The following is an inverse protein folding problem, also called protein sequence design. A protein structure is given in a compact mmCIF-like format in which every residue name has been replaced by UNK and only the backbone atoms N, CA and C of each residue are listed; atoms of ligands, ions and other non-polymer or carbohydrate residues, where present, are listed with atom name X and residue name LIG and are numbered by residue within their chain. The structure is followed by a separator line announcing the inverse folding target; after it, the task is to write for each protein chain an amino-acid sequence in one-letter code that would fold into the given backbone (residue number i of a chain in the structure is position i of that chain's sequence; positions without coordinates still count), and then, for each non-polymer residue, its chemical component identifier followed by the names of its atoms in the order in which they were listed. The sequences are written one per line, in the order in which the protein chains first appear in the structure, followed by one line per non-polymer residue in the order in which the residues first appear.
data_IF_522751730843
#
_entry.id   IF_522751730843
#
_cell.length_a   1.000
_cell.length_b   1.000
_cell.length_c   1.000
_cell.angle_alpha   90.00
_cell.angle_beta   90.00
_cell.angle_gamma   90.00
#
_symmetry.space_group_name_H-M   'P 1'
#
loop_
_entity.id
_entity.type
_entity.pdbx_description
1 polymer ?
#
# COMPACT_ATOMS: atom_id res chain seq x y z
N UNK A 1 -10.29 6.80 11.77
CA UNK A 1 -8.93 5.92 11.86
C UNK A 1 -9.54 4.75 12.77
N UNK A 2 -9.07 3.88 12.72
CA UNK A 2 -9.74 2.26 13.65
C UNK A 2 -8.31 1.75 13.53
N UNK A 3 -7.51 1.68 14.84
CA UNK A 3 -6.75 1.49 15.32
C UNK A 3 -6.57 1.01 16.80
N UNK A 4 -6.38 -0.34 17.13
CA UNK A 4 -5.52 -0.75 18.55
C UNK A 4 -4.33 -0.17 18.68
N UNK A 5 -3.22 0.17 17.97
CA UNK A 5 -2.08 0.55 18.22
C UNK A 5 -1.79 2.28 17.96
N UNK A 6 -0.88 2.23 19.10
CA UNK A 6 -1.15 4.28 19.05
C UNK A 6 0.06 4.60 18.38
N UNK A 7 1.21 3.60 18.40
CA UNK A 7 2.45 3.73 17.82
C UNK A 7 2.02 4.19 15.87
N UNK A 8 1.54 2.98 15.38
CA UNK A 8 1.27 2.94 14.07
C UNK A 8 0.21 4.05 13.66
N UNK A 9 -0.55 4.86 14.91
CA UNK A 9 -1.93 5.90 14.45
C UNK A 9 -0.59 7.04 14.50
N UNK A 10 -0.16 7.03 15.73
CA UNK A 10 1.04 8.41 15.28
C UNK A 10 2.04 8.68 14.68
N UNK A 11 2.23 7.04 13.48
CA UNK A 11 2.72 7.52 12.56
C UNK A 11 2.57 7.64 11.57
N UNK A 12 1.12 7.54 11.06
CA UNK A 12 0.79 8.00 10.18
C UNK A 12 0.31 9.73 10.19
N UNK A 13 -0.52 9.85 11.61
CA UNK A 13 -0.44 11.37 12.12
C UNK A 13 1.21 12.23 11.57
N UNK A 14 2.40 11.40 11.50
CA UNK A 14 3.29 11.73 11.27
C UNK A 14 3.38 11.85 9.51
N UNK A 15 2.87 10.80 8.97
CA UNK A 15 2.99 11.06 7.27
C UNK A 15 2.08 12.32 6.90
N UNK A 16 0.69 12.47 7.30
CA UNK A 16 0.09 13.24 7.44
C UNK A 16 0.74 14.83 7.45
N UNK A 17 1.77 14.74 8.22
CA UNK A 17 2.39 16.09 8.33
C UNK A 17 3.18 16.91 7.34
N UNK A 18 4.26 15.67 6.88
CA UNK A 18 4.85 15.87 5.63
C UNK A 18 4.52 16.07 4.51
N UNK A 19 2.86 15.94 4.39
CA UNK A 19 2.09 16.46 3.14
C UNK A 19 1.66 17.74 3.87
N UNK A 20 1.34 17.57 4.57
CA UNK A 20 0.98 19.55 5.20
C UNK A 20 1.71 20.41 5.16
N UNK A 21 3.15 20.17 5.26
CA UNK A 21 4.49 20.68 5.81
C UNK A 21 5.00 20.99 4.40
N UNK A 22 4.75 20.40 3.51
CA UNK A 22 4.85 19.91 1.33
C UNK A 22 4.04 20.56 0.76
N UNK A 23 2.69 20.77 1.13
CA UNK A 23 1.60 21.24 0.40
C UNK A 23 1.05 22.20 1.08
N UNK A 24 -0.67 22.29 0.07
CA UNK A 24 -1.87 22.96 0.86
C UNK A 24 -2.39 22.24 1.61
N UNK A 25 -2.28 21.03 1.53
CA UNK A 25 -3.17 20.17 2.34
C UNK A 25 -3.63 20.18 3.71
N UNK A 26 -4.67 20.43 4.38
CA UNK A 26 -4.89 19.94 5.97
C UNK A 26 -5.32 18.74 6.25
N UNK A 27 -5.42 17.83 6.82
CA UNK A 27 -5.96 16.55 7.26
C UNK A 27 -6.22 16.62 8.66
N UNK A 28 -7.60 16.49 9.06
CA UNK A 28 -8.10 16.79 10.13
C UNK A 28 -8.73 15.03 10.22
N UNK A 29 -8.61 14.42 11.54
CA UNK A 29 -8.79 13.11 11.99
C UNK A 29 -10.67 13.61 12.14
N UNK A 30 -11.67 12.96 11.85
CA UNK A 30 -13.12 13.09 12.38
C UNK A 30 -13.72 11.32 11.87
N UNK A 31 -14.19 11.13 13.34
CA UNK A 31 -14.13 9.58 13.31
C UNK A 31 -16.08 9.41 13.32
N UNK A 32 -16.59 10.54 12.96
CA UNK A 32 -17.85 10.45 12.33
C UNK A 32 -18.17 10.88 11.08
N UNK A 33 -16.81 11.30 9.88
CA UNK A 33 -17.21 11.44 8.75
C UNK A 33 -17.60 10.37 7.94
N UNK A 34 -18.11 10.48 7.32
CA UNK A 34 -18.77 9.50 5.67
C UNK A 34 -18.18 9.79 4.75
N UNK A 35 -17.18 10.68 4.45
CA UNK A 35 -16.57 10.71 3.23
C UNK A 35 -14.92 11.24 3.59
N UNK A 36 -14.37 10.71 2.86
CA UNK A 36 -12.71 10.94 3.44
C UNK A 36 -11.59 9.34 3.29
N UNK A 37 -10.82 10.06 4.11
CA UNK A 37 -9.86 8.62 3.97
C UNK A 37 -10.04 8.12 5.56
N UNK A 38 -10.65 6.63 5.32
CA UNK A 38 -10.45 5.80 6.24
C UNK A 38 -9.17 5.17 6.34
N UNK A 39 -8.41 5.05 7.96
CA UNK A 39 -7.79 4.51 7.62
C UNK A 39 -7.69 3.26 8.58
N UNK A 40 -7.45 1.67 8.27
CA UNK A 40 -8.16 0.72 9.12
C UNK A 40 -6.71 -0.17 9.54
N UNK A 41 -6.60 -0.95 9.96
CA UNK A 41 -5.40 -2.12 10.14
C UNK A 41 -5.66 -3.53 10.08
N UNK A 42 -5.25 -3.87 9.04
CA UNK A 42 -5.12 -5.21 8.32
C UNK A 42 -4.61 -6.55 9.04
N UNK A 43 -4.54 -7.41 9.16
CA UNK A 43 -3.80 -8.37 10.03
C UNK A 43 -3.05 -9.48 8.76
N UNK A 44 -3.62 -9.54 7.59
CA UNK A 44 -3.53 -10.78 6.77
C UNK A 44 -2.60 -9.84 5.44
N UNK A 45 -3.07 -8.42 5.01
CA UNK A 45 -2.67 -7.56 4.12
C UNK A 45 -1.84 -7.00 3.79
N UNK A 46 -0.90 -6.39 2.45
CA UNK A 46 0.26 -5.48 2.87
C UNK A 46 -0.51 -4.14 2.72
N UNK A 47 0.35 -3.14 2.71
CA UNK A 47 0.11 -1.88 2.87
C UNK A 47 -0.50 -1.31 1.05
N UNK A 48 -1.62 -1.01 1.26
CA UNK A 48 -1.88 -0.41 0.28
C UNK A 48 -3.50 0.15 0.27
N UNK A 49 -3.95 1.16 -0.67
CA UNK A 49 -4.95 1.98 -0.67
C UNK A 49 -6.21 1.73 -1.74
N UNK A 50 -6.96 1.24 -1.22
CA UNK A 50 -8.34 1.13 -2.39
C UNK A 50 -9.25 2.37 -2.19
N UNK A 51 -10.02 2.38 -3.55
CA UNK A 51 -10.69 3.66 -3.65
C UNK A 51 -11.82 3.18 -3.84
N UNK A 52 -13.01 3.38 -3.17
CA UNK A 52 -15.27 2.87 -3.87
C UNK A 52 -15.82 3.91 -3.57
N UNK A 53 -16.48 4.14 -4.09
CA UNK A 53 -17.39 5.34 -5.01
C UNK A 53 -17.53 6.57 -3.59
N UNK A 54 -17.45 6.25 -2.52
CA UNK A 54 -17.33 7.30 -1.39
C UNK A 54 -16.22 7.06 -0.19
N UNK A 55 -15.35 6.19 -0.63
CA UNK A 55 -13.69 6.51 0.82
C UNK A 55 -12.56 5.98 0.02
N UNK A 56 -11.38 6.89 0.47
CA UNK A 56 -10.09 5.90 -0.05
C UNK A 56 -9.95 4.92 1.44
N UNK A 57 -9.75 3.88 1.31
CA UNK A 57 -9.37 3.22 2.20
C UNK A 57 -8.24 2.39 2.53
N UNK A 58 -6.89 3.20 3.57
CA UNK A 58 -5.64 3.15 3.66
C UNK A 58 -5.44 2.15 4.42
N UNK A 59 -5.59 0.47 3.91
CA UNK A 59 -5.28 -0.79 5.34
C UNK A 59 -3.16 -0.67 5.11
N UNK A 60 -3.88 -0.99 6.86
CA UNK A 60 -2.42 -0.90 7.27
C UNK A 60 -2.08 -2.28 7.70
N UNK A 61 -0.79 -2.93 7.69
CA UNK A 61 -0.49 -3.96 8.46
C UNK A 61 1.08 -3.79 9.48
N UNK A 62 1.49 -3.97 10.66
CA UNK A 62 3.01 -3.66 11.11
C UNK A 62 3.84 -3.59 10.59
N UNK A 63 3.86 -4.35 9.67
CA UNK A 63 5.59 -4.14 8.79
C UNK A 63 5.38 -2.45 8.02
N UNK A 64 3.76 -1.88 7.49
CA UNK A 64 3.61 -0.44 7.18
C UNK A 64 3.63 0.58 7.88
N UNK A 65 5.02 0.02 9.51
CA UNK A 65 4.49 1.19 10.34
C UNK A 65 5.72 2.32 9.93
N UNK A 66 6.34 2.27 9.10
CA UNK A 66 7.08 3.22 8.67
C UNK A 66 6.69 4.55 8.01
N UNK A 67 6.53 6.21 8.41
CA UNK A 67 6.04 7.13 8.16
C UNK A 67 6.43 7.18 6.47
N UNK A 68 7.14 7.19 5.86
CA UNK A 68 7.33 6.58 4.66
C UNK A 68 6.34 5.89 4.04
N UNK A 69 6.12 4.91 4.42
CA UNK A 69 5.04 3.72 4.18
C UNK A 69 3.52 4.67 3.97
N UNK A 70 3.21 5.01 4.88
CA UNK A 70 2.16 5.51 5.28
C UNK A 70 1.76 7.00 4.81
N UNK A 71 3.07 7.55 4.54
CA UNK A 71 2.89 8.71 3.33
C UNK A 71 2.89 8.62 1.40
N UNK A 72 3.49 7.42 1.62
CA UNK A 72 2.56 6.59 0.20
C UNK A 72 1.44 6.10 0.02
N UNK A 73 0.78 5.40 0.97
CA UNK A 73 -0.65 5.15 1.08
C UNK A 73 -1.57 6.74 1.04
N UNK A 74 -1.30 7.43 1.20
CA UNK A 74 -1.89 8.88 1.48
C UNK A 74 -1.32 9.37 0.45
N UNK A 75 -0.12 9.36 -0.79
CA UNK A 75 -0.38 9.60 -2.20
C UNK A 75 -1.38 9.02 -3.50
N UNK A 76 -1.73 7.74 -3.00
CA UNK A 76 -2.58 6.92 -3.75
C UNK A 76 -4.02 7.59 -2.90
N UNK A 77 -4.13 7.79 -1.81
CA UNK A 77 -5.86 8.34 -1.77
C UNK A 77 -5.58 9.74 -2.17
N UNK A 78 -4.86 10.57 -2.68
CA UNK A 78 -4.87 11.92 -3.26
C UNK A 78 -4.50 11.36 -4.61
N UNK A 79 -4.95 10.29 -5.46
CA UNK A 79 -4.79 10.08 -6.64
C UNK A 79 -3.14 10.16 -7.73
N UNK A 80 -2.69 9.65 -6.69
CA UNK A 80 -0.80 9.54 -6.94
C UNK A 80 -0.64 8.14 -7.76
N UNK A 81 -0.54 7.60 -8.94
CA UNK A 81 -0.12 6.27 -8.94
C UNK A 81 1.01 6.43 -8.66
N UNK A 82 1.40 4.58 -8.88
CA UNK A 82 3.16 4.63 -9.05
C UNK A 82 4.10 5.31 -10.05
N UNK A 83 4.88 5.93 -9.55
CA UNK A 83 6.25 6.68 -10.55
C UNK A 83 6.36 5.59 -11.84
N UNK A 84 6.77 4.85 -11.49
CA UNK A 84 6.91 3.73 -13.12
C UNK A 84 5.51 3.78 -13.63
N UNK A 85 4.78 3.99 -13.20
CA UNK A 85 3.48 3.64 -14.52
C UNK A 85 3.22 4.83 -15.66
N UNK A 86 4.40 6.18 -15.13
CA UNK A 86 4.30 7.07 -15.98
C UNK A 86 4.51 6.57 -17.12
N UNK A 87 3.39 7.33 -18.33
CA UNK A 87 4.28 7.22 -19.80
C UNK A 87 5.08 7.51 -20.45
N UNK A 88 6.07 8.39 -20.15
CA UNK A 88 7.27 8.69 -19.88
C UNK A 88 8.36 8.11 -19.45
N UNK A 89 8.30 6.78 -18.46
CA UNK A 89 8.80 6.43 -17.96
C UNK A 89 9.78 5.88 -18.57
N UNK A 90 10.19 5.14 -19.59
CA UNK A 90 10.57 4.84 -20.91
C UNK A 90 12.22 5.66 -21.24
N UNK A 91 11.95 6.78 -21.03
CA UNK A 91 13.19 7.84 -20.85
C UNK A 91 14.28 7.89 -19.98
N UNK A 92 13.92 7.17 -18.86
CA UNK A 92 14.46 7.25 -17.55
C UNK A 92 14.36 5.70 -16.95
N UNK A 93 13.53 4.38 -17.40
CA UNK A 93 13.71 3.65 -16.30
C UNK A 93 13.48 2.47 -17.66
N UNK A 94 14.70 1.15 -16.84
CA UNK A 94 13.66 -0.21 -18.20
C UNK A 94 13.41 -1.10 -17.46
N UNK A 95 12.14 -1.51 -17.26
CA UNK A 95 11.47 -2.77 -16.67
C UNK A 95 11.99 -3.93 -17.39
N UNK A 96 12.90 -4.75 -16.84
CA UNK A 96 12.94 -6.16 -16.95
C UNK A 96 12.07 -7.03 -16.52
N UNK A 97 11.03 -7.09 -17.32
CA UNK A 97 10.74 -8.26 -17.11
C UNK A 97 10.49 -9.98 -16.77
N UNK A 98 11.37 -10.20 -16.91
CA UNK A 98 12.55 -11.54 -16.61
C UNK A 98 12.50 -11.54 -14.96
N UNK A 99 12.75 -10.22 -14.79
CA UNK A 99 12.67 -10.01 -12.97
C UNK A 99 11.73 -9.74 -12.47
N UNK A 100 10.86 -9.66 -12.95
CA UNK A 100 9.14 -9.46 -12.50
C UNK A 100 8.78 -10.66 -11.42
N UNK A 101 8.48 -10.78 -10.33
CA UNK A 101 8.08 -12.20 -9.97
C UNK A 101 7.44 -11.76 -8.58
N UNK A 102 6.18 -12.19 -8.44
CA UNK A 102 5.05 -12.37 -7.36
C UNK A 102 6.13 -12.98 -5.93
N UNK A 103 6.04 -12.11 -5.02
CA UNK A 103 6.81 -12.13 -3.94
C UNK A 103 5.28 -11.94 -2.79
N UNK A 104 5.12 -13.11 -2.33
CA UNK A 104 5.08 -13.20 -1.09
C UNK A 104 5.18 -13.14 0.78
N UNK A 105 6.18 -12.32 0.42
CA UNK A 105 7.19 -12.00 1.42
C UNK A 105 6.71 -11.14 2.34
N UNK A 106 6.11 -10.22 1.89
CA UNK A 106 5.63 -9.30 2.91
C UNK A 106 4.24 -9.38 4.18
N UNK A 107 3.54 -10.63 2.93
CA UNK A 107 1.61 -10.75 3.91
C UNK A 107 2.69 -11.56 5.13
N UNK A 108 4.05 -12.61 4.85
CA UNK A 108 4.63 -13.26 5.96
C UNK A 108 5.19 -12.45 7.09
N UNK A 109 5.64 -11.48 6.59
CA UNK A 109 6.18 -10.57 7.56
C UNK A 109 4.93 -9.87 8.74
N UNK A 110 3.85 -9.07 7.99
CA UNK A 110 2.96 -8.88 8.75
C UNK A 110 2.56 -10.07 9.50
N UNK A 111 2.30 -11.34 9.31
CA UNK A 111 1.74 -12.26 10.19
C UNK A 111 2.66 -12.81 11.11
N UNK A 112 4.21 -12.76 10.63
CA UNK A 112 5.18 -13.09 11.83
C UNK A 112 5.28 -12.27 12.60
N UNK A 113 5.04 -10.89 12.72
CA UNK A 113 5.55 -9.81 13.21
C UNK A 113 4.49 -9.91 14.70
N UNK A 114 2.98 -10.15 14.78
CA UNK A 114 2.06 -9.85 15.21
C UNK A 114 1.89 -11.38 16.13
N UNK A 115 2.48 -12.41 15.81
CA UNK A 115 2.58 -13.41 16.42
C UNK A 115 4.06 -14.03 17.48
N UNK A 116 5.01 -13.41 17.60
CA UNK A 116 6.18 -13.61 18.46
C UNK A 116 6.21 -15.49 18.70
N UNK A 117 7.21 -16.15 17.69
CA UNK A 117 8.13 -17.43 18.16
C UNK A 117 7.29 -19.03 18.26
N UNK A 118 5.64 -19.07 18.38
CA UNK A 118 5.09 -20.04 18.43
C UNK A 118 4.68 -20.98 17.33
N UNK A 119 5.67 -22.57 17.40
CA UNK A 119 5.87 -23.10 16.64
C UNK A 119 4.48 -23.55 15.79
N UNK A 120 3.50 -23.70 16.83
CA UNK A 120 1.92 -23.96 16.32
C UNK A 120 1.93 -22.55 15.18
N UNK A 121 2.53 -21.82 15.19
CA UNK A 121 1.87 -20.50 14.05
C UNK A 121 2.91 -20.69 12.93
N UNK A 122 4.04 -21.37 13.09
CA UNK A 122 4.42 -21.79 11.63
C UNK A 122 3.76 -22.87 10.68
N UNK A 123 3.30 -24.36 11.96
CA UNK A 123 2.81 -25.10 11.33
C UNK A 123 1.02 -24.46 10.80
N UNK A 124 0.55 -23.34 11.26
CA UNK A 124 -0.86 -22.72 10.44
C UNK A 124 -0.43 -22.12 9.31
N UNK A 125 0.82 -21.20 9.70
CA UNK A 125 1.46 -20.65 8.31
C UNK A 125 1.56 -21.79 7.39
N UNK A 126 2.49 -22.52 7.26
CA UNK A 126 3.15 -23.79 6.74
C UNK A 126 1.68 -25.10 5.95
N UNK A 127 0.57 -24.74 6.98
CA UNK A 127 -0.89 -24.97 6.47
C UNK A 127 -1.46 -24.67 5.96
N UNK A 128 -1.55 -23.51 5.84
CA UNK A 128 -2.29 -22.09 5.29
C UNK A 128 -1.48 -21.78 3.53
N UNK A 129 -0.21 -21.85 3.68
CA UNK A 129 0.73 -21.70 2.45
C UNK A 129 0.39 -23.44 1.54
N UNK A 130 0.07 -24.64 2.25
CA UNK A 130 0.09 -25.56 1.95
C UNK A 130 -1.56 -26.41 1.37
N UNK A 131 -2.10 -25.11 1.84
CA UNK A 131 -3.70 -25.74 2.18
C UNK A 131 -4.62 -24.62 1.03
N UNK A 132 -3.55 -24.02 -0.25
CA UNK A 132 -4.05 -22.60 -0.68
C UNK A 132 -4.88 -21.67 0.17
N UNK A 133 -4.90 -21.84 1.15
CA UNK A 133 -5.98 -20.53 1.78
C UNK A 133 -5.07 -19.21 2.39
N UNK A 134 -4.51 -19.01 1.34
CA UNK A 134 -3.45 -18.02 0.93
C UNK A 134 -5.39 -17.12 0.34
N UNK A 135 -6.30 -17.20 1.47
CA UNK A 135 -7.68 -16.03 1.00
C UNK A 135 -7.13 -14.86 0.66
N UNK A 136 -6.14 -14.45 0.49
CA UNK A 136 -5.79 -13.12 -0.52
C UNK A 136 -6.34 -12.47 -1.52
N UNK A 137 -7.74 -12.28 -1.21
CA UNK A 137 -8.99 -12.49 -2.43
C UNK A 137 -8.44 -13.25 -3.04
N UNK A 138 -9.28 -14.67 -3.24
CA UNK A 138 -9.69 -15.15 -4.39
C UNK A 138 -10.53 -14.65 -5.85
N UNK A 139 -9.32 -14.50 -6.52
CA UNK A 139 -8.01 -15.15 -7.14
C UNK A 139 -7.00 -15.28 -6.86
N UNK A 140 -5.68 -15.70 -6.42
CA UNK A 140 -4.40 -15.19 -6.07
C UNK A 140 -3.78 -14.28 -7.77
N UNK A 141 -3.11 -13.00 -7.11
CA UNK A 141 -2.36 -12.10 -7.68
C UNK A 141 -1.38 -13.23 -8.78
N UNK A 142 -2.03 -13.26 -9.88
CA UNK A 142 -1.39 -13.71 -11.04
C UNK A 142 -0.01 -12.93 -11.72
N UNK A 143 1.00 -13.62 -11.96
CA UNK A 143 1.98 -12.70 -12.27
C UNK A 143 1.59 -11.81 -13.86
N UNK A 144 0.60 -11.92 -14.60
CA UNK A 144 -0.44 -11.09 -15.06
C UNK A 144 -0.76 -9.86 -14.34
N UNK A 145 -1.27 -10.48 -13.17
CA UNK A 145 -2.19 -9.58 -12.42
C UNK A 145 -1.29 -8.37 -11.63
N UNK A 146 0.06 -8.91 -11.12
CA UNK A 146 1.19 -8.05 -10.43
C UNK A 146 1.72 -7.52 -11.49
N UNK A 147 2.13 -7.98 -12.80
CA UNK A 147 2.75 -7.23 -13.94
C UNK A 147 1.59 -5.93 -14.32
N UNK A 148 0.16 -5.73 -14.33
CA UNK A 148 -0.05 -4.35 -14.02
C UNK A 148 0.32 -3.39 -13.27
N UNK A 149 1.11 -3.46 -12.35
CA UNK A 149 1.57 -2.47 -11.67
C UNK A 149 2.76 -2.20 -12.63
N UNK A 150 3.04 -2.58 -12.95
CA UNK A 150 4.26 -2.18 -14.12
C UNK A 150 3.72 -1.29 -15.50
N UNK A 151 2.84 -1.29 -15.57
CA UNK A 151 1.73 -1.30 -17.11
C UNK A 151 2.02 0.08 -17.41
N UNK A 152 2.58 0.81 -18.17
CA UNK A 152 2.17 2.35 -18.64
C UNK A 152 0.90 2.89 -18.55
N UNK A 153 0.75 3.70 -17.89
CA UNK A 153 -0.77 4.65 -18.14
C UNK A 153 -0.81 5.10 -19.28
N UNK A 154 -1.92 5.35 -19.84
CA UNK A 154 -2.57 5.98 -21.61
C UNK A 154 -2.86 7.25 -20.96
N UNK A 155 -2.82 7.82 -22.26
CA UNK A 155 -2.90 9.74 -21.78
C UNK A 155 -4.05 10.33 -20.84
N UNK A 156 -5.47 9.46 -21.27
CA UNK A 156 -6.39 9.51 -20.18
C UNK A 156 -6.41 9.23 -18.55
N UNK A 157 -5.47 8.33 -19.20
CA UNK A 157 -5.01 8.00 -17.34
C UNK A 157 -4.07 8.73 -16.18
N UNK A 158 -2.89 9.57 -17.40
CA UNK A 158 -2.15 10.36 -17.09
C UNK A 158 -2.59 12.02 -16.56
N UNK A 159 -3.62 12.35 -16.18
CA UNK A 159 -3.58 13.47 -16.42
C UNK A 159 -2.99 14.61 -15.34
N UNK A 160 -2.00 14.19 -14.70
CA UNK A 160 -1.29 15.29 -13.91
C UNK A 160 0.48 15.07 -13.83
N UNK A 161 0.30 15.62 -15.06
CA UNK A 161 1.65 16.19 -15.92
C UNK A 161 2.74 17.11 -14.99
N UNK A 162 2.23 17.62 -14.14
CA UNK A 162 3.14 18.76 -13.20
C UNK A 162 3.19 18.44 -11.82
N UNK A 163 3.18 17.30 -11.42
CA UNK A 163 3.95 16.48 -9.55
C UNK A 163 4.94 15.99 -9.98
N UNK A 164 5.94 16.61 -9.41
CA UNK A 164 7.10 16.09 -9.01
C UNK A 164 7.31 14.48 -8.60
N UNK A 165 8.22 13.93 -9.17
CA UNK A 165 8.69 12.55 -9.04
C UNK A 165 8.15 12.32 -7.01
N UNK A 166 7.80 11.47 -6.64
CA UNK A 166 7.45 11.38 -5.33
C UNK A 166 8.27 10.32 -4.84
N UNK A 167 8.90 11.61 -3.72
CA UNK A 167 10.03 10.91 -3.09
C UNK A 167 9.54 9.04 -2.29
N UNK A 168 9.24 8.84 -2.67
CA UNK A 168 8.65 7.50 -1.98
C UNK A 168 7.81 6.62 -2.67
N UNK A 169 7.57 6.92 -4.60
CA UNK A 169 6.75 6.42 -4.77
C UNK A 169 7.45 5.02 -5.58
N UNK A 170 8.82 4.98 -5.38
CA UNK A 170 9.56 3.78 -6.61
C UNK A 170 9.68 2.72 -5.91
N UNK A 171 8.66 1.95 -5.55
CA UNK A 171 7.93 0.47 -4.81
C UNK A 171 8.17 0.76 -3.49
N UNK A 172 7.22 -0.10 -2.68
CA UNK A 172 7.44 -1.20 -2.01
C UNK A 172 7.09 -2.59 -2.18
#
# INVERSE_FOLDING_TARGET
MIFEDETIRQAFVNATKLWEAGTCLEFKENGTATEGILVTQDLFENCYTDSDERNHIISLCEACSAVSDMAHEIGHALGLPHMQNRRDRDNYIIVNWTNVKVSVRFLEFCYQKQHQGSVEIQNEYNAMALSHKFDLINPPITLEEHEKQYIKMEEDEEAQYGIPYDLGSIMQ
#
